data_IF_322763627446
#
_entry.id   IF_322763627446
#
_cell.length_a   1.000
_cell.length_b   1.000
_cell.length_c   1.000
_cell.angle_alpha   90.00
_cell.angle_beta   90.00
_cell.angle_gamma   90.00
#
_symmetry.space_group_name_H-M   'P 1'
#
loop_
_entity.id
_entity.type
_entity.pdbx_description
1 polymer ?
#
# COMPACT_ATOMS: atom_id res chain seq x y z
N UNK A 1 2.63 -12.66 -4.35
CA UNK A 1 1.49 -12.47 -2.96
C UNK A 1 0.71 -11.16 -2.49
N UNK A 2 -0.05 -10.76 -2.56
CA UNK A 2 -0.35 -9.53 -1.60
C UNK A 2 -0.24 -9.25 -0.31
N UNK A 3 -0.27 -7.99 0.19
CA UNK A 3 -0.05 -7.92 1.31
C UNK A 3 1.06 -8.17 2.42
N UNK A 4 2.21 -8.30 1.69
CA UNK A 4 3.34 -8.60 2.89
C UNK A 4 4.22 -7.58 2.48
N UNK A 5 3.86 -6.46 1.97
CA UNK A 5 4.50 -4.91 2.22
C UNK A 5 5.75 -4.68 1.26
N UNK A 6 5.44 -4.93 0.02
CA UNK A 6 6.12 -4.67 -0.99
C UNK A 6 6.17 -3.45 -1.55
N UNK A 7 5.13 -2.65 -1.68
CA UNK A 7 5.36 -1.23 -1.69
C UNK A 7 5.52 -0.54 0.30
N UNK A 8 5.17 -0.56 1.05
CA UNK A 8 6.37 -0.42 2.31
C UNK A 8 7.72 -0.10 1.96
N UNK A 9 7.93 -1.52 1.68
CA UNK A 9 9.66 -1.78 1.88
C UNK A 9 10.28 -0.52 0.51
N UNK A 10 8.94 -0.60 -0.51
CA UNK A 10 10.00 0.47 -1.84
C UNK A 10 9.56 1.83 -1.06
N UNK A 11 8.68 2.15 -0.13
CA UNK A 11 8.26 3.47 0.92
C UNK A 11 9.89 4.03 1.10
N UNK A 12 10.08 3.16 2.45
CA UNK A 12 11.06 3.15 3.03
C UNK A 12 12.71 3.44 2.45
N UNK A 13 13.16 2.61 1.59
CA UNK A 13 14.05 2.93 0.69
C UNK A 13 13.71 3.88 -0.35
N UNK A 14 12.75 4.10 -0.92
CA UNK A 14 12.23 5.98 -1.60
C UNK A 14 12.62 6.76 -0.73
N UNK A 15 12.13 6.80 0.53
CA UNK A 15 12.37 7.98 1.52
C UNK A 15 13.35 7.72 2.35
N UNK A 16 14.31 7.09 2.16
CA UNK A 16 15.87 6.72 3.11
C UNK A 16 16.73 8.15 2.83
N UNK A 17 17.30 8.60 3.85
CA UNK A 17 18.10 10.29 3.36
C UNK A 17 19.38 9.88 2.48
N UNK A 18 19.80 8.65 3.09
CA UNK A 18 21.28 8.30 2.01
C UNK A 18 20.98 8.24 0.01
N UNK A 19 19.72 7.52 0.36
CA UNK A 19 18.70 7.69 -1.54
C UNK A 19 18.48 9.02 -1.65
N UNK A 20 17.42 9.94 -0.92
CA UNK A 20 17.56 10.98 -1.18
C UNK A 20 18.33 12.03 -1.48
N UNK A 21 19.74 11.90 -0.66
CA UNK A 21 20.64 13.14 -0.91
C UNK A 21 21.41 12.12 -2.22
N UNK A 22 21.47 10.78 -2.68
CA UNK A 22 21.85 10.16 -4.00
C UNK A 22 21.64 10.83 -5.29
N UNK A 23 19.92 10.87 -5.22
CA UNK A 23 19.13 10.92 -6.74
C UNK A 23 18.82 12.46 -6.80
N UNK A 24 19.71 13.06 -8.12
CA UNK A 24 19.26 14.86 -7.94
C UNK A 24 17.83 14.31 -8.08
N UNK A 25 16.82 13.55 -8.92
CA UNK A 25 15.32 13.21 -9.06
C UNK A 25 14.71 11.75 -8.71
N UNK A 26 13.84 11.53 -8.16
CA UNK A 26 13.20 11.20 -7.87
C UNK A 26 11.69 10.90 -8.14
N UNK A 27 10.83 9.76 -8.43
CA UNK A 27 9.39 9.40 -8.91
C UNK A 27 8.67 8.43 -8.00
N UNK A 28 7.81 8.62 -8.02
CA UNK A 28 6.60 7.27 -7.59
C UNK A 28 5.69 7.15 -8.38
N UNK A 29 5.24 5.95 -9.12
CA UNK A 29 3.91 5.90 -9.74
C UNK A 29 3.44 4.46 -9.88
N UNK A 30 1.54 4.76 -9.26
CA UNK A 30 1.26 3.08 -9.10
C UNK A 30 0.65 3.21 -10.37
N UNK A 31 1.17 1.53 -11.05
CA UNK A 31 0.79 1.18 -12.35
C UNK A 31 -0.60 0.89 -12.26
N UNK A 32 -1.58 1.32 -13.62
CA UNK A 32 -3.33 1.14 -13.76
C UNK A 32 -3.08 -0.81 -14.09
N UNK A 33 -3.79 -1.53 -13.95
CA UNK A 33 -4.20 -2.72 -14.65
C UNK A 33 -4.58 -2.65 -15.87
N UNK A 34 -5.52 -1.77 -16.25
CA UNK A 34 -5.66 -1.23 -17.76
C UNK A 34 -3.67 0.16 -18.12
N UNK A 35 -3.03 -1.34 -18.59
CA UNK A 35 -1.71 -0.89 -18.78
C UNK A 35 -1.23 0.27 -20.47
N UNK A 36 -1.61 1.45 -20.34
CA UNK A 36 -1.52 2.43 -21.25
C UNK A 36 0.05 2.79 -21.56
N UNK A 37 1.35 2.82 -22.37
CA UNK A 37 2.29 3.26 -22.44
C UNK A 37 2.35 4.87 -22.33
N UNK A 38 1.32 5.38 -23.14
CA UNK A 38 1.10 6.95 -23.33
C UNK A 38 0.32 7.70 -22.03
N UNK A 39 -0.18 6.45 -21.37
CA UNK A 39 -0.94 7.47 -20.08
C UNK A 39 -0.19 7.00 -19.03
N UNK A 40 0.43 5.87 -18.66
CA UNK A 40 1.87 5.75 -17.75
C UNK A 40 3.34 7.32 -17.88
N UNK A 41 3.55 7.42 -18.90
CA UNK A 41 4.65 8.06 -19.75
C UNK A 41 3.67 9.66 -18.86
N UNK A 42 2.82 10.04 -19.74
CA UNK A 42 2.32 10.94 -19.00
C UNK A 42 2.42 10.74 -17.67
N UNK A 43 1.80 9.90 -17.07
CA UNK A 43 1.88 9.84 -15.35
C UNK A 43 2.77 10.19 -14.73
N UNK A 44 4.15 9.56 -15.42
CA UNK A 44 5.68 9.93 -14.72
C UNK A 44 5.46 11.27 -14.91
N UNK A 45 5.73 11.96 -16.08
CA UNK A 45 5.71 13.35 -16.38
C UNK A 45 5.12 14.48 -15.44
N UNK A 46 3.90 14.54 -15.41
CA UNK A 46 2.55 15.27 -14.53
C UNK A 46 3.52 14.69 -12.57
N UNK A 47 3.01 13.52 -12.19
CA UNK A 47 3.28 12.96 -10.97
C UNK A 47 4.44 13.41 -10.46
N UNK A 48 5.77 12.57 -11.25
CA UNK A 48 7.16 12.71 -10.67
C UNK A 48 7.54 13.77 -10.93
N UNK A 49 7.21 14.43 -12.06
CA UNK A 49 8.57 15.75 -12.20
C UNK A 49 7.64 17.15 -12.25
N UNK A 50 6.06 17.05 -12.19
CA UNK A 50 5.74 18.34 -12.43
C UNK A 50 5.75 18.81 -13.27
N UNK A 51 5.57 18.30 -14.61
CA UNK A 51 5.68 18.76 -16.05
C UNK A 51 4.17 19.08 -16.30
N UNK A 52 3.33 20.00 -17.45
CA UNK A 52 2.68 20.42 -17.69
C UNK A 52 2.99 19.49 -19.25
N UNK A 53 1.78 18.80 -19.44
CA UNK A 53 1.83 17.86 -20.50
C UNK A 53 0.66 18.28 -21.55
N UNK A 54 0.83 18.69 -22.69
CA UNK A 54 -0.16 18.97 -23.37
C UNK A 54 -0.31 17.37 -24.80
N UNK A 55 1.08 17.02 -24.45
CA UNK A 55 1.35 15.55 -25.46
C UNK A 55 0.36 14.44 -25.98
N UNK A 56 -0.41 14.60 -27.06
CA UNK A 56 -1.00 12.78 -27.11
C UNK A 56 0.07 11.65 -27.65
N UNK A 57 0.94 12.18 -28.42
CA UNK A 57 1.97 11.23 -28.92
C UNK A 57 3.05 10.87 -28.47
N UNK A 58 3.28 9.31 -28.19
CA UNK A 58 3.98 8.75 -27.18
C UNK A 58 5.65 9.12 -27.33
N UNK A 59 6.22 9.69 -28.68
CA UNK A 59 7.41 10.01 -29.30
C UNK A 59 7.83 10.97 -28.33
N UNK A 60 6.84 12.42 -28.45
CA UNK A 60 6.94 13.53 -27.84
C UNK A 60 7.11 13.31 -26.17
N UNK A 61 6.05 12.69 -25.63
CA UNK A 61 6.35 11.95 -24.14
C UNK A 61 7.39 11.62 -23.94
N UNK A 62 8.21 10.41 -24.22
CA UNK A 62 9.49 9.80 -24.31
C UNK A 62 10.46 11.10 -24.45
N UNK A 63 10.60 11.83 -25.69
CA UNK A 63 11.82 13.04 -26.03
C UNK A 63 11.51 13.39 -24.61
N UNK A 64 10.29 14.29 -24.16
CA UNK A 64 10.48 15.10 -22.83
C UNK A 64 10.75 14.49 -21.68
N UNK A 65 10.40 13.34 -21.21
CA UNK A 65 11.06 12.16 -20.31
C UNK A 65 12.81 12.16 -20.30
N UNK A 66 13.24 12.33 -21.78
CA UNK A 66 14.40 11.84 -21.55
C UNK A 66 15.50 12.90 -21.55
N UNK A 67 14.97 14.26 -21.60
CA UNK A 67 15.69 15.64 -21.60
C UNK A 67 15.15 16.04 -20.02
N UNK A 68 14.29 15.62 -19.34
CA UNK A 68 14.07 15.72 -18.18
C UNK A 68 14.90 14.65 -17.09
N UNK A 69 15.64 13.71 -17.62
CA UNK A 69 16.32 12.95 -17.19
C UNK A 69 17.86 12.93 -17.14
N UNK A 70 17.72 12.95 -18.69
CA UNK A 70 19.58 13.60 -19.41
C UNK A 70 20.77 14.30 -18.11
N UNK A 71 21.92 13.21 -18.15
CA UNK A 71 22.56 13.94 -17.46
C UNK A 71 22.48 13.83 -15.80
N UNK A 72 21.24 13.77 -15.14
CA UNK A 72 20.80 13.48 -13.91
C UNK A 72 20.85 12.07 -13.57
N UNK A 73 20.83 11.71 -11.95
CA UNK A 73 20.65 10.73 -11.13
C UNK A 73 19.20 10.63 -10.64
N UNK A 74 18.62 9.34 -11.35
CA UNK A 74 17.29 8.97 -11.07
C UNK A 74 16.94 7.57 -10.03
N UNK A 75 16.05 8.17 -9.25
CA UNK A 75 14.82 6.82 -9.12
C UNK A 75 13.34 6.95 -9.48
N UNK A 76 13.28 5.80 -9.98
CA UNK A 76 11.44 5.30 -10.56
C UNK A 76 11.37 4.82 -9.78
N UNK A 77 10.39 4.82 -9.27
CA UNK A 77 9.33 3.81 -8.38
C UNK A 77 8.21 3.07 -9.33
N UNK A 78 7.78 2.34 -9.86
CA UNK A 78 6.55 1.86 -10.50
C UNK A 78 5.87 0.96 -9.67
N UNK A 79 4.84 1.14 -8.99
CA UNK A 79 4.06 -0.20 -7.97
C UNK A 79 2.93 -0.64 -8.55
N UNK A 80 2.11 -1.62 -8.02
CA UNK A 80 1.60 -2.57 -8.60
C UNK A 80 1.51 -2.59 -9.85
N UNK A 81 2.61 -3.26 -10.24
CA UNK A 81 2.34 -3.84 -11.37
C UNK A 81 1.75 -5.07 -12.04
N UNK A 82 1.10 -5.15 -13.25
CA UNK A 82 0.38 -6.39 -13.51
C UNK A 82 0.52 -6.73 -15.08
N UNK A 83 1.24 -5.95 -16.13
CA UNK A 83 1.25 -6.09 -17.32
C UNK A 83 1.89 -7.18 -17.56
N UNK A 84 1.44 -8.03 -18.30
CA UNK A 84 2.70 -9.30 -18.76
C UNK A 84 3.42 -8.99 -20.36
N UNK A 85 2.87 -8.07 -21.24
CA UNK A 85 3.05 -7.90 -22.14
C UNK A 85 4.61 -7.22 -22.59
N UNK A 86 5.70 -8.06 -22.88
CA UNK A 86 6.75 -7.16 -23.18
C UNK A 86 7.03 -6.25 -24.18
N UNK A 87 6.77 -6.03 -24.93
CA UNK A 87 6.46 -5.11 -26.06
C UNK A 87 6.25 -3.56 -25.23
N UNK A 88 5.27 -3.42 -24.28
CA UNK A 88 4.96 -2.62 -23.85
C UNK A 88 6.05 -1.93 -22.75
N UNK A 89 6.47 -2.90 -22.23
CA UNK A 89 7.78 -2.43 -21.06
C UNK A 89 8.88 -2.07 -21.81
N UNK A 90 9.12 -2.65 -23.25
CA UNK A 90 10.34 -2.49 -23.75
C UNK A 90 9.99 -1.25 -24.76
N UNK A 91 9.25 -0.69 -24.63
CA UNK A 91 8.70 0.88 -25.41
C UNK A 91 8.94 2.17 -24.12
N UNK A 92 8.53 1.36 -22.89
CA UNK A 92 8.48 2.54 -21.57
C UNK A 92 9.85 2.66 -21.70
N UNK A 93 10.73 1.32 -21.58
CA UNK A 93 12.01 1.46 -20.91
C UNK A 93 13.03 2.07 -22.07
N UNK A 94 13.18 2.03 -23.06
CA UNK A 94 13.53 3.34 -24.22
C UNK A 94 13.83 4.73 -23.69
N UNK A 95 13.32 5.76 -23.31
CA UNK A 95 13.71 6.72 -22.59
C UNK A 95 14.32 6.89 -21.29
N UNK A 96 14.29 5.68 -20.27
CA UNK A 96 14.93 5.38 -19.31
C UNK A 96 16.31 4.61 -19.33
N UNK A 97 16.45 4.17 -20.24
CA UNK A 97 18.04 3.55 -20.95
C UNK A 97 18.78 4.73 -21.32
N UNK A 98 18.03 5.52 -22.23
CA UNK A 98 19.08 6.52 -22.75
C UNK A 98 19.37 8.06 -21.66
N UNK A 99 18.97 7.62 -20.61
CA UNK A 99 18.89 9.18 -19.60
C UNK A 99 19.94 9.42 -19.11
N UNK A 100 20.91 8.31 -19.11
CA UNK A 100 22.10 7.79 -18.07
C UNK A 100 21.75 7.38 -16.76
N UNK A 101 22.66 7.42 -15.73
CA UNK A 101 22.59 6.60 -14.59
C UNK A 101 21.16 6.84 -13.50
N UNK A 102 20.44 5.53 -14.08
CA UNK A 102 18.93 5.41 -13.50
C UNK A 102 18.99 4.73 -12.18
N UNK A 103 18.15 4.37 -12.04
CA UNK A 103 17.45 3.26 -10.98
C UNK A 103 16.03 3.19 -11.24
N UNK A 104 15.47 1.91 -11.40
CA UNK A 104 14.11 1.55 -11.62
C UNK A 104 13.66 0.77 -10.57
N UNK A 105 12.57 1.05 -9.13
CA UNK A 105 12.34 -0.25 -8.83
C UNK A 105 10.47 -0.54 -9.30
N UNK A 106 10.51 -1.92 -9.30
CA UNK A 106 9.18 -2.83 -9.85
C UNK A 106 8.74 -3.21 -8.22
N UNK A 107 7.45 -2.78 -8.37
CA UNK A 107 6.65 -3.90 -7.47
C UNK A 107 5.42 -4.44 -8.20
N UNK A 108 5.82 -5.84 -7.76
CA UNK A 108 4.17 -6.81 -8.24
C UNK A 108 4.22 -7.87 -7.56
N UNK A 109 2.73 -8.70 -7.88
CA UNK A 109 2.38 -9.77 -7.07
C UNK A 109 2.88 -11.02 -8.65
N UNK A 110 3.23 -10.41 -9.46
CA UNK A 110 3.48 -11.37 -10.64
C UNK A 110 4.95 -11.72 -11.11
N UNK A 111 5.01 -13.16 -11.04
CA UNK A 111 6.68 -13.16 -11.11
C UNK A 111 6.82 -13.36 -12.91
N UNK A 112 5.62 -13.66 -13.28
CA UNK A 112 6.01 -13.23 -14.67
C UNK A 112 6.30 -11.65 -15.38
N UNK A 113 5.97 -10.61 -14.78
CA UNK A 113 6.23 -9.30 -14.68
C UNK A 113 7.52 -9.07 -14.51
N UNK A 114 7.73 -9.92 -12.79
CA UNK A 114 9.10 -9.38 -12.34
C UNK A 114 10.30 -9.92 -13.69
N UNK A 115 10.05 -11.15 -14.06
CA UNK A 115 11.07 -11.79 -15.04
C UNK A 115 11.06 -10.90 -15.92
N UNK A 116 9.92 -10.12 -16.57
CA UNK A 116 9.87 -9.28 -17.81
C UNK A 116 10.89 -8.17 -17.74
N UNK A 117 10.73 -7.43 -15.92
CA UNK A 117 11.05 -6.39 -15.94
C UNK A 117 12.63 -6.30 -15.07
N UNK A 118 13.53 -7.68 -14.73
CA UNK A 118 14.48 -7.78 -14.14
C UNK A 118 15.37 -7.63 -15.28
N UNK A 119 16.46 -6.65 -14.26
CA UNK A 119 17.75 -6.03 -14.44
C UNK A 119 18.96 -7.09 -13.55
N UNK A 120 18.03 -7.46 -12.38
CA UNK A 120 18.77 -8.32 -11.54
C UNK A 120 17.89 -9.05 -10.98
N UNK A 121 18.69 -10.15 -10.09
CA UNK A 121 17.60 -11.07 -9.42
C UNK A 121 16.34 -10.56 -8.36
N UNK A 122 14.89 -10.88 -8.83
CA UNK A 122 14.11 -10.82 -8.11
C UNK A 122 14.56 -10.94 -7.00
N UNK A 123 13.70 -9.87 -5.82
CA UNK A 123 13.75 -9.63 -4.41
C UNK A 123 12.45 -10.29 -4.11
N UNK A 124 11.85 -11.21 -3.46
CA UNK A 124 10.86 -12.15 -3.21
C UNK A 124 10.77 -11.92 -1.68
N UNK A 125 10.07 -10.71 -0.98
CA UNK A 125 9.72 -10.68 -0.18
C UNK A 125 8.45 -12.07 0.80
N UNK A 126 9.43 -12.59 1.81
CA UNK A 126 8.38 -13.90 2.41
C UNK A 126 7.30 -13.09 3.38
N UNK A 127 6.79 -13.81 4.39
CA UNK A 127 5.81 -14.11 5.47
C UNK A 127 6.92 -13.30 5.84
N UNK A 128 5.77 -12.19 7.72
CA UNK A 128 6.94 -11.97 8.95
C UNK A 128 7.17 -12.97 9.53
N UNK A 129 7.83 -13.09 10.32
CA UNK A 129 7.78 -14.26 11.76
C UNK A 129 6.81 -14.00 12.53
N UNK A 130 6.40 -15.00 12.94
CA UNK A 130 5.46 -14.53 14.47
C UNK A 130 5.50 -13.59 15.05
N UNK A 131 7.15 -13.04 15.54
CA UNK A 131 7.24 -12.47 16.87
C UNK A 131 7.24 -10.81 16.01
N UNK A 132 7.55 -10.75 14.63
CA UNK A 132 7.47 -9.50 14.45
C UNK A 132 5.87 -9.25 13.81
N UNK A 133 4.71 -10.42 13.69
CA UNK A 133 3.23 -9.74 13.64
C UNK A 133 3.03 -9.76 14.95
N UNK A 134 3.23 -10.48 15.91
CA UNK A 134 2.83 -10.09 17.34
C UNK A 134 3.16 -8.52 17.60
N UNK A 135 4.66 -8.39 17.73
CA UNK A 135 5.41 -7.05 18.19
C UNK A 135 4.41 -5.48 17.39
N UNK A 136 3.92 -6.28 15.70
CA UNK A 136 3.25 -4.92 15.30
C UNK A 136 1.43 -5.34 15.87
N UNK A 137 1.13 -6.31 15.85
CA UNK A 137 0.03 -6.33 16.53
C UNK A 137 -0.45 -5.69 18.06
N UNK A 138 0.63 -5.96 19.08
CA UNK A 138 0.60 -5.71 20.50
C UNK A 138 0.73 -3.87 19.96
N UNK A 139 1.34 -3.36 19.14
CA UNK A 139 1.63 -1.92 19.00
C UNK A 139 0.31 -1.79 18.78
N UNK A 140 -0.24 -1.97 17.77
CA UNK A 140 -1.95 -1.40 17.17
C UNK A 140 -3.07 -1.45 17.95
N UNK A 141 -3.20 -2.57 18.62
CA UNK A 141 -4.25 -3.19 19.84
C UNK A 141 -4.03 -3.03 20.57
N UNK A 142 -3.16 -2.58 21.53
CA UNK A 142 -2.62 -2.78 22.32
C UNK A 142 -2.35 -1.13 23.23
N UNK A 143 -1.57 -0.38 22.76
CA UNK A 143 -0.82 0.86 22.58
C UNK A 143 -1.88 1.81 23.49
N UNK A 144 -3.11 1.28 23.88
CA UNK A 144 -3.82 2.54 24.67
C UNK A 144 -4.50 1.87 25.92
N UNK A 145 -4.63 0.42 26.13
CA UNK A 145 -5.04 -0.70 27.23
C UNK A 145 -4.03 -0.10 28.57
N UNK A 146 -4.60 0.14 29.60
CA UNK A 146 -3.92 0.33 30.93
C UNK A 146 -3.19 -1.42 31.29
N UNK A 147 -2.06 -0.89 31.34
CA UNK A 147 -1.36 -2.18 31.73
C UNK A 147 -1.53 -3.05 33.34
N UNK A 148 -2.41 -2.22 33.87
CA UNK A 148 -2.73 -2.50 35.16
C UNK A 148 -4.00 -3.10 35.37
N UNK A 149 -4.66 -3.57 34.40
CA UNK A 149 -6.56 -4.48 34.46
C UNK A 149 -5.70 -5.42 33.58
N UNK A 150 -5.96 -7.32 34.38
CA UNK A 150 -5.77 -8.39 34.45
C UNK A 150 -6.18 -9.14 32.61
N UNK A 151 -5.21 -7.88 31.51
CA UNK A 151 -5.60 -8.25 29.95
C UNK A 151 -4.62 -9.76 29.34
N UNK A 152 -3.89 -10.51 30.85
CA UNK A 152 -3.60 -11.80 30.02
C UNK A 152 -4.57 -12.54 29.52
N UNK A 153 -5.66 -12.66 29.22
CA UNK A 153 -6.76 -13.29 28.26
C UNK A 153 -6.50 -12.72 27.09
N UNK A 154 -6.42 -11.21 27.14
CA UNK A 154 -6.67 -10.20 25.48
C UNK A 154 -5.12 -10.74 25.19
N UNK A 155 -4.25 -10.92 25.39
CA UNK A 155 -3.00 -11.50 24.91
C UNK A 155 -3.26 -12.80 23.89
N UNK A 156 -3.75 -13.56 24.91
CA UNK A 156 -3.54 -14.63 24.83
C UNK A 156 -4.46 -14.74 23.70
N UNK A 157 -5.55 -14.54 23.47
CA UNK A 157 -6.61 -14.33 22.24
C UNK A 157 -6.07 -13.38 20.80
N UNK A 158 -5.23 -12.43 21.65
CA UNK A 158 -4.85 -11.90 20.34
C UNK A 158 -3.63 -12.37 19.75
N UNK A 159 -2.72 -13.31 20.40
CA UNK A 159 -1.49 -14.28 19.87
C UNK A 159 -2.14 -15.44 18.75
N UNK A 160 -3.39 -15.75 19.50
CA UNK A 160 -3.50 -17.24 18.35
C UNK A 160 -4.70 -16.06 17.18
N UNK A 161 -4.70 -14.91 17.18
CA UNK A 161 -5.61 -13.96 16.78
C UNK A 161 -4.62 -13.96 14.82
N UNK A 162 -3.29 -13.25 15.85
CA UNK A 162 -2.26 -13.55 14.76
C UNK A 162 -1.77 -14.57 14.09
N UNK A 163 -1.91 -15.98 14.74
CA UNK A 163 -1.64 -17.01 14.30
C UNK A 163 -2.77 -17.12 12.73
N UNK A 164 -3.67 -16.87 12.98
CA UNK A 164 -5.03 -16.89 12.03
C UNK A 164 -4.47 -15.68 10.85
N UNK A 165 -3.63 -14.86 10.73
CA UNK A 165 -3.00 -13.84 10.00
C UNK A 165 -1.69 -14.10 9.16
N UNK A 166 -1.43 -15.73 9.28
CA UNK A 166 -0.07 -16.39 8.99
C UNK A 166 1.04 -15.24 7.95
N UNK A 167 1.34 -14.34 8.82
CA UNK A 167 2.47 -13.70 8.70
C UNK A 167 2.59 -12.32 7.87
N UNK A 168 1.43 -12.25 7.49
CA UNK A 168 0.76 -11.02 6.87
C UNK A 168 0.57 -9.97 7.16
N UNK A 169 1.44 -8.87 7.41
CA UNK A 169 1.51 -8.05 7.98
C UNK A 169 0.03 -6.76 7.65
N UNK A 170 0.12 -7.00 6.55
CA UNK A 170 -1.85 -5.71 6.42
C UNK A 170 -2.65 -6.89 6.84
N UNK A 171 -3.19 -7.98 6.79
CA UNK A 171 -3.63 -8.70 7.61
C UNK A 171 -3.70 -8.38 9.06
N UNK A 172 -2.57 -8.69 9.96
CA UNK A 172 -2.54 -8.40 11.15
C UNK A 172 -2.68 -6.59 11.41
N UNK A 173 -2.38 -5.85 10.62
CA UNK A 173 -2.43 -4.43 10.84
C UNK A 173 -4.06 -4.08 10.85
N UNK A 174 -5.09 -4.69 10.03
CA UNK A 174 -6.23 -4.46 9.77
C UNK A 174 -7.25 -4.89 11.28
N UNK A 175 -6.72 -6.12 11.88
CA UNK A 175 -7.40 -6.50 12.62
C UNK A 175 -6.97 -6.32 13.67
N UNK A 176 -5.45 -6.06 14.06
CA UNK A 176 -5.27 -5.28 15.47
C UNK A 176 -6.06 -3.62 15.87
N UNK A 177 -5.89 -2.91 13.77
CA UNK A 177 -6.71 -1.67 14.18
C UNK A 177 -8.39 -1.56 14.34
N UNK A 178 -9.00 -2.74 14.40
CA UNK A 178 -10.22 -2.95 14.63
C UNK A 178 -10.37 -3.45 15.71
N UNK A 179 -9.48 -3.65 16.52
CA UNK A 179 -9.23 -3.98 17.99
C UNK A 179 -8.98 -3.10 18.60
N UNK A 180 -8.03 -2.09 18.45
CA UNK A 180 -7.65 -1.27 19.07
C UNK A 180 -8.32 0.21 19.84
N UNK A 181 -10.02 -0.28 20.04
CA UNK A 181 -10.55 0.56 21.04
C UNK A 181 -11.51 -0.64 21.90
N UNK A 182 -11.38 -1.72 21.67
CA UNK A 182 -12.30 -2.93 22.60
C UNK A 182 -11.07 -3.87 23.10
N UNK A 183 -12.13 -3.35 24.15
CA UNK A 183 -11.93 -4.52 25.94
C UNK A 183 -12.48 -5.78 26.15
N UNK A 184 -13.71 -6.03 25.21
CA UNK A 184 -14.58 -7.25 25.77
C UNK A 184 -13.85 -8.34 24.98
N UNK A 185 -13.35 -9.05 26.01
CA UNK A 185 -13.04 -10.45 25.67
C UNK A 185 -13.58 -11.26 24.98
N UNK A 186 -15.28 -11.44 25.05
CA UNK A 186 -15.96 -11.53 24.44
C UNK A 186 -15.94 -11.00 22.77
N UNK A 187 -15.73 -9.90 22.22
CA UNK A 187 -15.91 -9.55 21.07
C UNK A 187 -14.44 -9.82 20.21
N UNK A 188 -13.37 -10.21 21.18
CA UNK A 188 -12.08 -10.73 20.61
C UNK A 188 -12.28 -12.16 20.32
N UNK A 189 -13.13 -12.93 20.85
CA UNK A 189 -13.14 -14.49 21.02
C UNK A 189 -14.26 -14.64 19.84
N UNK A 190 -15.21 -13.99 19.47
CA UNK A 190 -16.15 -14.06 18.20
C UNK A 190 -15.31 -13.47 17.06
N UNK A 191 -14.22 -12.32 17.03
CA UNK A 191 -13.48 -12.64 16.08
C UNK A 191 -12.46 -13.63 15.91
N UNK A 192 -12.04 -14.13 16.69
CA UNK A 192 -10.87 -15.26 16.81
C UNK A 192 -11.75 -16.70 16.40
N UNK A 193 -12.98 -16.59 16.50
CA UNK A 193 -14.01 -18.02 16.44
C UNK A 193 -14.78 -17.87 15.30
N UNK A 194 -14.59 -17.09 14.48
CA UNK A 194 -15.52 -16.58 12.99
C UNK A 194 -15.19 -17.39 12.14
N UNK A 195 -16.01 -18.32 11.72
CA UNK A 195 -16.29 -18.55 10.43
C UNK A 195 -15.75 -18.50 9.11
N UNK A 196 -15.54 -17.16 9.09
CA UNK A 196 -15.20 -16.33 7.76
C UNK A 196 -13.26 -16.74 7.82
N UNK A 197 -12.46 -17.21 8.95
CA UNK A 197 -11.65 -17.55 8.46
C UNK A 197 -11.18 -18.46 7.61
N UNK A 198 -12.06 -19.33 7.34
CA UNK A 198 -12.49 -21.09 6.66
C UNK A 198 -12.70 -20.45 5.01
N UNK A 199 -13.23 -19.46 5.44
CA UNK A 199 -13.94 -19.02 3.67
C UNK A 199 -12.66 -19.15 2.78
N UNK A 200 -13.76 -20.35 1.68
CA UNK A 200 -12.69 -20.89 0.87
C UNK A 200 -12.45 -20.07 -0.97
N UNK A 201 -12.57 -18.82 -0.83
CA UNK A 201 -11.98 -18.04 -1.74
C UNK A 201 -10.51 -18.02 -1.62
N UNK A 202 -9.85 -19.22 -2.01
CA UNK A 202 -8.56 -19.59 -2.17
C UNK A 202 -7.55 -18.99 -2.85
N UNK A 203 -8.16 -17.67 -3.42
CA UNK A 203 -7.25 -16.65 -4.40
C UNK A 203 -6.79 -15.77 -3.37
N UNK A 204 -7.00 -15.62 -2.56
CA UNK A 204 -6.22 -14.27 -1.48
C UNK A 204 -6.56 -14.53 -0.17
N UNK A 205 -5.00 -15.14 0.52
CA UNK A 205 -4.71 -15.27 1.94
C UNK A 205 -5.03 -14.61 3.14
N UNK A 206 -5.27 -13.12 2.17
CA UNK A 206 -5.46 -11.15 3.17
C UNK A 206 -7.17 -11.64 3.12
N UNK A 207 -7.88 -12.17 2.18
CA UNK A 207 -9.43 -11.80 2.20
C UNK A 207 -10.42 -12.19 3.72
N UNK A 208 -9.74 -13.35 3.94
CA UNK A 208 -10.31 -13.89 5.20
C UNK A 208 -10.35 -12.65 6.76
N UNK A 209 -9.08 -11.91 6.62
CA UNK A 209 -8.89 -11.05 7.41
C UNK A 209 -9.45 -9.61 6.84
N UNK A 210 -9.08 -9.62 5.82
CA UNK A 210 -10.59 -7.87 5.51
C UNK A 210 -11.95 -8.47 5.69
N UNK A 211 -12.21 -9.80 5.37
CA UNK A 211 -13.89 -9.76 5.94
C UNK A 211 -14.09 -9.61 7.31
N UNK A 212 -13.64 -10.79 8.05
CA UNK A 212 -13.67 -10.11 9.81
C UNK A 212 -13.59 -8.45 10.07
N UNK A 213 -12.67 -7.70 9.81
CA UNK A 213 -12.48 -6.61 9.98
C UNK A 213 -13.52 -5.55 9.27
N UNK A 214 -14.27 -6.27 7.87
CA UNK A 214 -15.41 -5.16 7.58
C UNK A 214 -16.27 -5.64 8.38
N UNK A 215 -16.13 -6.73 8.96
CA UNK A 215 -17.00 -7.53 9.83
C UNK A 215 -17.88 -6.89 11.49
N UNK A 216 -16.21 -5.93 11.90
CA UNK A 216 -16.18 -5.44 12.87
C UNK A 216 -16.89 -3.78 12.53
N UNK A 217 -16.75 -3.39 11.24
CA UNK A 217 -16.86 -1.85 11.51
C UNK A 217 -18.66 -1.28 11.77
N UNK A 218 -18.83 -0.64 12.24
CA UNK A 218 -20.21 -0.07 12.24
C UNK A 218 -20.87 0.17 11.20
N UNK A 219 -22.36 0.25 11.31
CA UNK A 219 -22.83 0.02 10.14
C UNK A 219 -22.82 0.92 8.85
N UNK A 220 -23.04 2.60 8.91
CA UNK A 220 -22.23 3.42 8.42
C UNK A 220 -21.04 3.71 7.51
N UNK A 221 -19.99 3.13 7.95
CA UNK A 221 -18.48 2.87 7.71
C UNK A 221 -18.99 1.51 6.71
N UNK A 222 -19.67 0.14 7.03
CA UNK A 222 -19.95 -0.37 5.85
C UNK A 222 -20.81 -0.35 5.14
N UNK A 223 -21.46 0.50 4.87
CA UNK A 223 -22.02 1.65 3.78
C UNK A 223 -21.39 2.45 3.11
N UNK A 224 -20.56 2.90 3.66
CA UNK A 224 -19.44 4.00 3.05
C UNK A 224 -18.96 3.17 1.73
N UNK A 225 -18.23 1.73 2.43
CA UNK A 225 -16.96 1.17 2.04
C UNK A 225 -18.05 0.74 0.77
N UNK A 226 -19.16 0.19 0.54
CA UNK A 226 -19.75 -0.38 -0.50
C UNK A 226 -19.92 0.56 -1.86
N UNK A 227 -20.12 1.83 -0.88
CA UNK A 227 -20.70 2.98 -1.99
C UNK A 227 -19.42 3.29 -2.54
N UNK A 228 -18.08 3.06 -1.82
CA UNK A 228 -17.10 3.33 -2.68
C UNK A 228 -16.62 2.16 -3.75
N UNK A 229 -17.10 0.87 -3.60
CA UNK A 229 -16.45 0.18 -4.83
C UNK A 229 -17.53 -0.20 -5.99
N UNK A 230 -18.91 1.02 -5.73
CA UNK A 230 -19.57 1.42 -6.88
C UNK A 230 -19.22 2.25 -7.66
N UNK A 231 -18.48 3.12 -7.13
CA UNK A 231 -17.79 4.45 -8.07
C UNK A 231 -16.34 3.96 -8.36
N UNK A 232 -16.20 2.91 -9.04
CA UNK A 232 -15.04 2.47 -9.92
C UNK A 232 -14.68 3.50 -10.89
N UNK A 233 -15.28 4.97 -10.76
CA UNK A 233 -14.87 6.26 -11.13
C UNK A 233 -14.43 6.96 -10.68
N UNK A 234 -14.52 7.48 -10.08
CA UNK A 234 -13.73 8.81 -9.06
C UNK A 234 -12.76 9.90 -10.19
N UNK A 235 -13.80 10.14 -11.65
CA UNK A 235 -12.80 11.32 -12.45
C UNK A 235 -13.21 12.56 -11.53
N UNK A 236 -11.82 13.21 -11.38
CA UNK A 236 -11.56 14.39 -11.18
C UNK A 236 -12.43 14.80 -9.80
N UNK A 237 -11.99 14.31 -8.25
CA UNK A 237 -11.77 15.46 -8.06
C UNK A 237 -10.87 14.96 -6.64
N UNK A 238 -9.72 15.35 -6.26
CA UNK A 238 -8.29 15.07 -4.84
C UNK A 238 -9.04 14.42 -4.35
N UNK A 239 -9.30 13.03 -4.07
CA UNK A 239 -8.71 12.32 -3.17
C UNK A 239 -7.37 11.26 -3.35
N UNK A 240 -6.45 12.23 -2.74
CA UNK A 240 -5.44 11.31 -2.46
C UNK A 240 -5.52 10.71 -1.30
N UNK A 241 -5.46 9.15 -1.97
CA UNK A 241 -5.31 7.89 -1.28
C UNK A 241 -3.92 8.16 -0.55
N UNK A 242 -3.54 9.50 -0.61
CA UNK A 242 -2.27 9.15 0.23
C UNK A 242 -2.66 9.63 1.92
N UNK A 243 -2.61 8.03 2.81
CA UNK A 243 -3.27 8.28 4.11
C UNK A 243 -4.58 8.64 4.33
N UNK A 244 -5.43 7.23 4.88
CA UNK A 244 -6.43 7.03 5.64
C UNK A 244 -5.85 8.41 6.92
N UNK A 245 -6.09 9.25 6.70
CA UNK A 245 -5.43 10.20 8.04
C UNK A 245 -6.56 11.27 8.43
N UNK A 246 -7.97 11.34 8.14
CA UNK A 246 -8.67 11.77 8.52
C UNK A 246 -10.03 11.47 8.59
N UNK A 247 -10.30 10.01 9.51
CA UNK A 247 -11.25 9.75 10.15
C UNK A 247 -10.62 9.15 11.73
N UNK A 248 -10.94 10.30 12.21
CA UNK A 248 -11.00 10.52 13.87
C UNK A 248 -9.42 11.70 14.31
N UNK A 249 -10.14 12.86 14.44
CA UNK A 249 -9.51 14.19 15.66
C UNK A 249 -10.68 14.40 16.13
N UNK A 250 -10.46 14.43 17.59
CA UNK A 250 -10.26 14.81 18.84
C UNK A 250 -12.13 15.82 18.93
N UNK A 251 -13.25 15.00 19.20
CA UNK A 251 -13.50 15.93 20.77
C UNK A 251 -12.48 16.24 22.02
N UNK A 252 -12.22 17.66 21.75
CA UNK A 252 -11.63 18.45 23.07
C UNK A 252 -11.06 19.42 23.00
N UNK A 253 -12.07 20.75 22.82
CA UNK A 253 -11.69 21.93 23.51
C UNK A 253 -12.54 22.59 24.21
N UNK A 254 -12.42 22.72 25.14
CA UNK A 254 -13.46 23.83 26.48
C UNK A 254 -13.41 25.01 25.69
N UNK A 255 -14.20 25.44 25.83
CA UNK A 255 -14.85 27.05 26.49
C UNK A 255 -14.17 28.46 26.23
N UNK A 256 -14.89 29.27 26.25
CA UNK A 256 -15.43 30.50 26.50
C UNK A 256 -14.36 31.83 25.49
N UNK A 257 -14.84 32.29 24.53
CA UNK A 257 -15.95 33.66 25.32
C UNK A 257 -16.11 34.50 24.02
N UNK A 258 -17.26 35.33 24.14
CA UNK A 258 -17.59 35.94 23.18
C UNK A 258 -17.62 37.40 23.90
N UNK A 259 -16.88 38.12 23.33
CA UNK A 259 -16.64 39.67 23.48
C UNK A 259 -16.38 40.18 24.97
#
# INVERSE_FOLDING_TARGET
MGGVGKTTLAQLVYNDSRVCNYFDTRGWVCVSEDFDVVGLTQKILVSCFKTTVDYTELNELQQELKKILQGKKFLLVLDDVWNEKPSLWEKLKVPLLEAGVGKVIVTTRNECVARIMQTMEPLNLNILPFDKCWMLFEKLALEGLDSSSGHNNLVDIGRRIVEKCKGLPLAVKVIARALSYEDDEDKWTDILESELWESVDANSEIFPALKVSYDCLPIDLKRCFLVSQRHGSIRDKKLSICGCRKVFFGLQEASKQRI
#
